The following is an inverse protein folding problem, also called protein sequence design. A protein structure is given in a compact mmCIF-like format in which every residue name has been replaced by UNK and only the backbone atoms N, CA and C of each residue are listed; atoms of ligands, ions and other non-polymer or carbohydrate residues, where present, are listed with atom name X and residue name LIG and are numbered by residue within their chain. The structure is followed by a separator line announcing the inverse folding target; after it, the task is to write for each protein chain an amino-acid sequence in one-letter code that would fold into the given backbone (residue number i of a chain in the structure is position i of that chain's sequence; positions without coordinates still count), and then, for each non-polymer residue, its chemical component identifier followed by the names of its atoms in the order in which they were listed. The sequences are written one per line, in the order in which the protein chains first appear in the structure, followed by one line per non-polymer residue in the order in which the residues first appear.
data_IF_531939962077
#
_entry.id   IF_531939962077
#
_cell.length_a   1.000
_cell.length_b   1.000
_cell.length_c   1.000
_cell.angle_alpha   90.00
_cell.angle_beta   90.00
_cell.angle_gamma   90.00
#
_symmetry.space_group_name_H-M   'P 1'
#
loop_
_entity.id
_entity.type
_entity.pdbx_description
1 polymer ?
#
# COMPACT_ATOMS: atom_id res chain seq x y z
N UNK A 1 24.19 20.94 5.66
CA UNK A 1 22.99 21.28 5.74
C UNK A 1 22.41 20.39 4.35
N UNK A 2 21.59 19.50 4.99
CA UNK A 2 21.10 18.38 3.83
C UNK A 2 20.66 17.26 4.09
N UNK A 3 19.91 17.29 5.39
CA UNK A 3 18.41 16.21 6.29
C UNK A 3 17.45 16.55 5.46
N UNK A 4 16.80 17.34 5.36
CA UNK A 4 15.43 17.75 4.67
C UNK A 4 15.47 17.47 3.58
N UNK A 5 15.97 17.34 2.71
CA UNK A 5 16.05 17.07 0.92
C UNK A 5 15.49 15.83 0.78
N UNK A 6 16.46 14.46 1.56
CA UNK A 6 16.44 13.31 1.78
C UNK A 6 15.45 12.91 1.75
N UNK A 7 14.46 13.41 2.88
CA UNK A 7 13.25 12.77 3.52
C UNK A 7 12.26 12.82 2.87
N UNK A 8 11.78 14.28 1.85
CA UNK A 8 11.29 14.34 0.69
C UNK A 8 11.30 13.69 -0.06
N UNK A 9 12.41 13.13 -0.32
CA UNK A 9 12.29 12.22 -1.96
C UNK A 9 12.00 10.78 -0.93
N UNK A 10 11.93 10.84 0.14
CA UNK A 10 11.48 8.98 0.86
C UNK A 10 9.95 9.14 1.24
N UNK A 11 9.18 10.62 0.52
CA UNK A 11 7.97 10.63 1.19
C UNK A 11 7.59 10.96 -0.67
N UNK A 12 7.76 11.23 -1.52
CA UNK A 12 7.38 11.57 -2.70
C UNK A 12 8.00 10.37 -3.79
N UNK A 13 8.55 9.38 -2.79
CA UNK A 13 8.58 7.88 -3.44
C UNK A 13 7.20 7.90 -3.72
N UNK A 14 6.80 8.07 -5.09
CA UNK A 14 5.63 7.14 -5.53
C UNK A 14 5.09 5.97 -5.17
N UNK A 15 4.30 5.33 -4.03
CA UNK A 15 4.13 4.44 -3.54
C UNK A 15 3.21 3.46 -4.22
N UNK A 16 3.87 2.67 -5.81
CA UNK A 16 2.45 2.02 -6.51
C UNK A 16 1.66 1.49 -5.47
N UNK A 17 0.12 1.87 -6.35
CA UNK A 17 -1.12 1.22 -5.72
C UNK A 17 -1.00 0.20 -4.86
N UNK A 18 -0.75 0.15 -3.26
CA UNK A 18 0.29 -0.87 -2.61
C UNK A 18 -1.30 -1.86 -2.14
N UNK A 19 -2.58 -1.19 -2.19
CA UNK A 19 -3.30 -2.13 -1.74
C UNK A 19 -4.40 -2.25 -2.82
N UNK A 20 -5.19 -3.19 -2.70
CA UNK A 20 -6.22 -3.59 -3.97
C UNK A 20 -7.67 -4.46 -2.95
N UNK A 21 -8.57 -3.67 -2.98
CA UNK A 21 -9.90 -4.25 -2.60
C UNK A 21 -10.34 -6.02 -3.20
N UNK A 22 -10.11 -7.01 -2.73
CA UNK A 22 -10.67 -8.03 -3.28
C UNK A 22 -12.36 -8.11 -3.85
N UNK A 23 -13.10 -7.13 -3.54
CA UNK A 23 -14.69 -7.21 -3.72
C UNK A 23 -15.04 -6.71 -5.17
N UNK A 24 -13.98 -5.39 -5.58
CA UNK A 24 -14.11 -4.52 -6.63
C UNK A 24 -12.67 -4.52 -7.45
N UNK A 25 -11.70 -5.49 -7.01
CA UNK A 25 -9.90 -4.79 -7.43
C UNK A 25 -10.02 -3.44 -7.85
N UNK A 26 -10.25 -2.47 -6.78
CA UNK A 26 -9.99 -1.09 -6.70
C UNK A 26 -8.37 -0.86 -5.89
N UNK A 27 -8.39 0.31 -6.32
CA UNK A 27 -6.05 -0.17 -6.00
C UNK A 27 -6.11 1.30 -5.32
N UNK A 28 -5.68 1.33 -4.20
CA UNK A 28 -5.09 2.68 -3.21
C UNK A 28 -3.97 2.29 -2.76
N UNK A 29 -3.36 3.65 -2.55
CA UNK A 29 -2.27 4.16 -2.14
C UNK A 29 -1.98 3.32 -0.69
N UNK A 30 -3.15 3.95 -0.21
CA UNK A 30 -3.16 4.17 1.58
C UNK A 30 -3.86 2.70 1.46
N UNK A 31 -4.05 1.77 2.78
CA UNK A 31 -5.26 0.68 3.39
C UNK A 31 -6.40 1.66 3.93
N UNK A 32 -7.26 1.56 3.19
CA UNK A 32 -8.64 2.12 3.63
C UNK A 32 -9.52 1.09 5.26
N UNK A 33 -9.44 1.77 5.88
CA UNK A 33 -10.52 1.03 6.65
C UNK A 33 -11.76 0.20 5.72
N UNK A 34 -12.43 0.87 4.89
CA UNK A 34 -13.51 0.43 4.30
C UNK A 34 -13.09 1.13 2.73
N UNK A 35 -13.48 0.06 1.53
CA UNK A 35 -13.16 0.92 0.22
C UNK A 35 -14.37 1.96 -0.28
N UNK A 36 -13.59 3.02 -0.34
CA UNK A 36 -15.01 4.14 -1.01
C UNK A 36 -15.56 3.67 -1.93
N UNK A 37 -14.85 2.54 -2.91
CA UNK A 37 -15.78 2.57 -4.33
C UNK A 37 -16.93 1.41 -4.31
N UNK A 38 -17.02 0.41 -3.05
CA UNK A 38 -17.75 -0.69 -2.94
C UNK A 38 -18.62 -0.74 -1.36
N UNK A 39 -18.05 -0.28 -0.38
CA UNK A 39 -18.08 -0.14 1.08
C UNK A 39 -17.56 -1.87 1.61
N UNK A 40 -16.75 -2.08 0.92
CA UNK A 40 -16.36 -3.51 1.49
C UNK A 40 -15.22 -3.28 1.53
N UNK A 41 -14.94 -4.35 3.14
CA UNK A 41 -13.54 -4.47 3.74
C UNK A 41 -12.74 -5.26 3.57
N UNK A 42 -12.86 -6.09 2.34
CA UNK A 42 -11.56 -6.78 2.12
C UNK A 42 -10.29 -5.81 0.77
N UNK A 43 -9.83 -5.49 2.21
CA UNK A 43 -8.63 -4.34 1.14
C UNK A 43 -7.15 -5.01 2.03
N UNK A 44 -6.34 -5.34 0.30
CA UNK A 44 -5.43 -6.22 1.04
C UNK A 44 -3.91 -5.40 0.68
N UNK A 45 -3.09 -5.78 0.74
CA UNK A 45 -1.82 -5.58 0.01
C UNK A 45 -0.86 -6.04 -1.39
N UNK A 46 -1.33 -5.04 -2.33
CA UNK A 46 -0.95 -6.11 -3.63
C UNK A 46 0.71 -6.96 -3.72
N UNK A 47 1.28 -6.33 -2.81
CA UNK A 47 2.86 -6.96 -2.61
C UNK A 47 3.01 -8.57 -1.79
N UNK A 48 1.36 -8.72 -1.08
CA UNK A 48 1.13 -9.87 0.11
C UNK A 48 0.66 -10.34 -0.92
N UNK A 49 -0.01 -10.02 -1.79
CA UNK A 49 -1.20 -11.36 -3.03
C UNK A 49 -0.15 -12.11 -3.68
N UNK A 50 0.76 -10.70 -4.21
CA UNK A 50 1.94 -11.24 -5.29
C UNK A 50 2.66 -12.39 -4.74
N UNK A 51 3.25 -12.49 -3.48
CA UNK A 51 4.38 -13.15 -2.51
C UNK A 51 3.20 -14.29 -2.30
N UNK A 52 2.38 -14.68 -2.81
CA UNK A 52 1.76 -15.65 -2.30
C UNK A 52 0.89 -15.33 -0.44
N UNK A 53 0.68 -14.59 -0.21
CA UNK A 53 0.30 -14.56 1.22
C UNK A 53 1.63 -14.44 2.04
N UNK A 54 2.81 -14.42 2.15
CA UNK A 54 3.66 -14.18 2.42
C UNK A 54 3.86 -12.80 3.05
N UNK A 55 4.41 -12.62 4.46
CA UNK A 55 4.29 -11.19 4.88
C UNK A 55 5.83 -11.27 4.20
N UNK A 56 6.10 -9.28 4.08
CA UNK A 56 7.47 -9.18 3.93
C UNK A 56 8.27 -9.46 5.29
N UNK A 57 8.76 -10.00 5.29
CA UNK A 57 9.87 -10.31 6.10
C UNK A 57 10.14 -9.04 7.18
N UNK A 58 9.90 -8.34 8.10
CA UNK A 58 10.33 -6.95 8.52
C UNK A 58 11.99 -6.96 9.09
N UNK A 59 12.30 -6.42 7.41
CA UNK A 59 14.15 -6.41 7.47
C UNK A 59 14.22 -5.02 8.69
N UNK A 60 15.52 -5.54 9.56
CA UNK A 60 15.80 -4.60 10.56
C UNK A 60 16.86 -3.20 10.32
#
# INVERSE_FOLDING_TARGET
MGTLLRLKEYLSSDQPDRYECLACSATFERQPQVCPNCGGYDIRSKEWLDSGGRPPEKRP
#
